data_IF_930837538608
#
_entry.id   IF_930837538608
#
_cell.length_a   1.000
_cell.length_b   1.000
_cell.length_c   1.000
_cell.angle_alpha   90.00
_cell.angle_beta   90.00
_cell.angle_gamma   90.00
#
_symmetry.space_group_name_H-M   'P 1'
#
loop_
_entity.id
_entity.type
_entity.pdbx_description
1 polymer ?
#
# COMPACT_ATOMS: atom_id res chain seq x y z
N UNK A 1 -18.82 1.30 -3.47
CA UNK A 1 -17.37 0.86 -3.59
C UNK A 1 -16.98 1.84 -5.23
N UNK A 2 -15.96 2.99 -4.59
CA UNK A 2 -15.54 3.61 -5.72
C UNK A 2 -14.62 2.02 -6.71
N UNK A 3 -13.32 1.76 -6.23
CA UNK A 3 -12.13 0.94 -6.91
C UNK A 3 -11.55 0.20 -5.66
N UNK A 4 -11.09 -0.51 -5.56
CA UNK A 4 -10.52 -1.79 -5.11
C UNK A 4 -8.97 -2.42 -5.48
N UNK A 5 -7.67 -2.51 -4.74
CA UNK A 5 -6.48 -3.42 -5.52
C UNK A 5 -6.24 -4.56 -4.36
N UNK A 6 -5.98 -5.47 -5.04
CA UNK A 6 -5.80 -6.77 -4.55
C UNK A 6 -4.27 -6.76 -4.68
N UNK A 7 -4.20 -6.85 -2.91
CA UNK A 7 -2.44 -7.04 -2.44
C UNK A 7 -2.23 -8.37 -2.08
N UNK A 8 -0.61 -8.66 -2.55
CA UNK A 8 -0.82 -10.12 -1.98
C UNK A 8 0.13 -10.38 -1.13
N UNK A 9 0.01 -9.82 -0.32
CA UNK A 9 -0.16 -9.96 1.21
C UNK A 9 -1.55 -9.20 2.20
N UNK A 10 -1.32 -9.79 2.99
CA UNK A 10 -2.53 -9.21 4.13
C UNK A 10 -1.82 -7.70 4.40
N UNK A 11 -2.33 -6.55 4.08
CA UNK A 11 -2.28 -5.41 4.26
C UNK A 11 -1.94 -5.76 6.37
N UNK A 12 -1.14 -5.49 6.88
CA UNK A 12 -1.51 -4.73 8.45
C UNK A 12 -1.49 -3.53 8.98
N UNK A 13 -1.15 -2.48 7.67
CA UNK A 13 -1.01 -1.32 8.50
C UNK A 13 -1.23 -0.09 6.57
N UNK A 14 -2.19 0.67 7.15
CA UNK A 14 -2.64 1.62 5.82
C UNK A 14 -2.30 3.10 6.07
N UNK A 15 -1.48 4.11 5.51
CA UNK A 15 -1.94 5.19 5.75
C UNK A 15 -1.94 5.80 4.35
N UNK A 16 -2.61 7.43 4.29
CA UNK A 16 -2.82 7.99 2.94
C UNK A 16 -2.16 9.29 3.15
N UNK A 17 -1.58 9.87 2.50
CA UNK A 17 -0.70 11.19 2.11
C UNK A 17 -0.73 11.37 0.24
N UNK A 18 -1.53 12.15 0.38
CA UNK A 18 -2.01 12.86 -1.06
C UNK A 18 -2.52 12.19 -2.17
N UNK A 19 -2.25 11.79 -3.53
CA UNK A 19 -2.87 10.63 -4.01
C UNK A 19 -2.08 9.29 -3.86
N UNK A 20 -1.48 8.91 -2.45
CA UNK A 20 -0.69 7.77 -2.70
C UNK A 20 -1.37 6.70 -1.22
N UNK A 21 -1.55 5.68 -1.31
CA UNK A 21 -1.67 4.63 -0.33
C UNK A 21 -0.42 3.83 -0.04
N UNK A 22 -0.02 3.74 1.60
CA UNK A 22 0.72 3.16 2.06
C UNK A 22 0.77 1.93 2.54
N UNK A 23 1.04 0.96 1.96
CA UNK A 23 0.47 -0.85 2.84
C UNK A 23 1.39 -1.46 3.23
N UNK A 24 1.33 -1.82 4.25
CA UNK A 24 2.44 -2.36 5.46
C UNK A 24 2.10 -4.08 5.09
N UNK A 25 2.79 -4.62 4.48
CA UNK A 25 2.52 -5.87 4.27
C UNK A 25 3.13 -7.14 4.80
N UNK A 26 3.32 -6.78 6.52
CA UNK A 26 4.44 -8.28 6.74
C UNK A 26 5.69 -7.95 6.06
N UNK A 27 5.83 -10.00 5.86
CA UNK A 27 7.25 -9.87 5.18
C UNK A 27 7.30 -9.34 3.50
N UNK A 28 6.15 -9.30 2.92
CA UNK A 28 5.91 -8.59 1.82
C UNK A 28 6.92 -6.90 1.75
N UNK A 29 6.96 -6.74 3.07
CA UNK A 29 7.67 -5.05 2.76
C UNK A 29 6.20 -4.31 2.39
N UNK A 30 6.65 -2.90 1.67
CA UNK A 30 5.73 -1.88 1.88
C UNK A 30 5.22 -1.70 0.16
N UNK A 31 4.19 -1.56 0.29
CA UNK A 31 3.69 -1.04 -1.24
C UNK A 31 3.19 0.43 -1.14
N UNK A 32 3.38 1.02 -2.51
CA UNK A 32 2.70 2.02 -3.03
C UNK A 32 2.27 1.93 -3.68
N UNK A 33 0.69 2.34 -3.57
CA UNK A 33 -0.51 2.33 -4.69
C UNK A 33 -1.11 4.23 -4.93
N UNK A 34 -0.74 4.06 -6.14
CA UNK A 34 -1.65 5.77 -6.54
C UNK A 34 -3.09 5.48 -6.83
N UNK A 35 -4.00 6.11 -6.20
CA UNK A 35 -5.20 6.35 -5.56
C UNK A 35 -5.45 7.62 -6.56
N UNK A 36 -5.15 8.41 -7.13
CA UNK A 36 -5.63 9.46 -8.28
C UNK A 36 -6.75 9.17 -8.69
N UNK A 37 -6.81 7.78 -9.43
CA UNK A 37 -7.89 7.35 -9.92
C UNK A 37 -8.60 6.41 -8.93
N UNK A 38 -9.88 6.83 -7.96
CA UNK A 38 -10.28 6.01 -7.09
C UNK A 38 -11.12 5.03 -7.74
N UNK A 39 -10.94 5.21 -8.95
CA UNK A 39 -11.63 3.85 -9.51
C UNK A 39 -11.07 2.68 -10.39
N UNK A 40 -9.55 3.17 -10.09
CA UNK A 40 -8.36 2.44 -10.74
C UNK A 40 -7.24 2.92 -10.19
N UNK A 41 -6.98 2.24 -9.15
CA UNK A 41 -5.74 2.42 -7.86
C UNK A 41 -4.74 1.29 -8.46
N UNK A 42 -3.39 1.73 -8.47
CA UNK A 42 -2.34 1.16 -9.72
C UNK A 42 -0.95 1.04 -8.19
N UNK A 43 -0.30 0.28 -8.61
CA UNK A 43 0.90 0.01 -8.07
C UNK A 43 2.09 1.14 -8.59
N UNK A 44 2.24 1.89 -7.93
CA UNK A 44 3.22 2.63 -8.17
C UNK A 44 4.59 2.71 -7.43
N UNK A 45 4.81 1.53 -6.64
CA UNK A 45 5.90 0.86 -5.74
C UNK A 45 6.18 0.18 -5.12
N UNK A 46 7.30 -0.29 -4.83
CA UNK A 46 7.33 -1.34 -4.16
C UNK A 46 8.52 -1.87 -3.56
N UNK A 47 8.74 -1.51 -2.16
CA UNK A 47 10.02 -1.48 -1.62
C UNK A 47 9.86 -3.23 -0.26
N UNK A 48 11.05 -3.97 -0.59
CA UNK A 48 10.84 -4.59 0.12
C UNK A 48 12.13 -4.64 1.38
N UNK A 49 11.14 -4.41 2.77
CA UNK A 49 11.79 -4.32 4.13
C UNK A 49 12.87 -5.48 4.31
N UNK A 50 13.91 -5.12 5.13
CA UNK A 50 15.20 -5.98 5.85
C UNK A 50 13.99 -6.83 6.92
N UNK A 51 12.86 -6.79 7.05
CA UNK A 51 12.20 -7.16 8.30
C UNK A 51 10.63 -6.96 7.95
N UNK A 52 9.89 -7.37 8.30
CA UNK A 52 8.12 -7.26 8.97
C UNK A 52 7.96 -5.74 8.81
N UNK A 53 7.31 -5.69 7.61
CA UNK A 53 6.56 -4.16 7.37
C UNK A 53 5.27 -4.09 8.42
N UNK A 54 5.16 -3.50 9.77
CA UNK A 54 4.11 -3.80 10.98
C UNK A 54 3.27 -2.70 10.96
N UNK A 55 3.62 -1.49 10.28
CA UNK A 55 2.77 -0.44 10.21
C UNK A 55 3.23 0.36 9.60
N UNK A 56 2.47 1.61 8.82
CA UNK A 56 2.74 3.06 8.31
C UNK A 56 2.25 4.25 9.02
N UNK A 57 2.84 4.94 9.23
CA UNK A 57 2.64 6.48 9.53
C UNK A 57 3.24 8.14 8.55
N UNK A 58 2.23 8.86 8.09
CA UNK A 58 2.48 10.07 7.72
C UNK A 58 2.51 11.48 8.32
#
# INVERSE_FOLDING_TARGET
EAGFYDTPGGAVGVAVAGEYAYLAEGMEGLRIIDISDPAAPTEAGYYETPGIAMGVAV
#
